data_IF_099905178244
#
_entry.id   IF_099905178244
#
_cell.length_a   1.000
_cell.length_b   1.000
_cell.length_c   1.000
_cell.angle_alpha   90.00
_cell.angle_beta   90.00
_cell.angle_gamma   90.00
#
_symmetry.space_group_name_H-M   'P 1'
#
loop_
_entity.id
_entity.type
_entity.pdbx_description
1 polymer ?
#
# COMPACT_ATOMS: atom_id res chain seq x y z
N UNK A 1 -40.69 -9.66 60.08
CA UNK A 1 -40.62 -10.64 59.21
C UNK A 1 -40.15 -10.72 57.51
N UNK A 2 -39.19 -10.33 57.57
CA UNK A 2 -38.80 -9.72 55.77
C UNK A 2 -38.91 -11.56 55.10
N UNK A 3 -40.04 -11.65 53.99
CA UNK A 3 -40.07 -12.06 53.32
C UNK A 3 -38.90 -12.90 52.23
N UNK A 4 -38.49 -14.13 52.03
CA UNK A 4 -37.71 -14.57 51.73
C UNK A 4 -36.82 -14.20 50.27
N UNK A 5 -37.99 -13.55 49.43
CA UNK A 5 -37.87 -12.92 47.81
C UNK A 5 -36.57 -11.99 48.34
N UNK A 6 -36.71 -11.43 48.84
CA UNK A 6 -36.07 -9.87 49.05
C UNK A 6 -33.73 -10.39 49.14
N UNK A 7 -34.10 -11.40 50.37
CA UNK A 7 -32.54 -12.07 49.85
C UNK A 7 -31.86 -12.45 48.57
N UNK A 8 -32.80 -13.12 47.82
CA UNK A 8 -32.85 -13.75 46.43
C UNK A 8 -32.17 -12.49 45.57
N UNK A 9 -33.11 -11.26 45.53
CA UNK A 9 -32.93 -10.14 44.87
C UNK A 9 -31.21 -9.55 44.90
N UNK A 10 -30.95 -9.41 46.34
CA UNK A 10 -29.92 -8.87 46.89
C UNK A 10 -28.19 -9.91 46.51
N UNK A 11 -28.52 -11.37 46.43
CA UNK A 11 -27.59 -11.94 46.11
C UNK A 11 -27.46 -12.22 44.69
N UNK A 12 -28.82 -12.11 43.56
CA UNK A 12 -28.38 -11.88 42.31
C UNK A 12 -27.97 -10.55 41.63
N UNK A 13 -28.23 -9.41 42.43
CA UNK A 13 -27.40 -7.65 41.98
C UNK A 13 -26.30 -7.77 42.35
N UNK A 14 -25.72 -9.07 43.11
CA UNK A 14 -23.90 -8.41 43.58
C UNK A 14 -23.18 -9.78 42.61
N UNK A 15 -24.14 -10.37 41.57
CA UNK A 15 -23.67 -11.25 40.75
C UNK A 15 -23.16 -10.68 39.50
N UNK A 16 -23.68 -9.61 38.72
CA UNK A 16 -23.33 -8.63 38.22
C UNK A 16 -22.25 -7.32 37.98
N UNK A 17 -21.67 -7.30 39.45
CA UNK A 17 -20.52 -6.37 39.17
C UNK A 17 -19.43 -7.21 38.90
N UNK A 18 -19.21 -8.49 38.56
CA UNK A 18 -17.70 -9.51 38.09
C UNK A 18 -17.37 -9.42 36.87
N UNK A 19 -17.95 -8.13 35.90
CA UNK A 19 -17.76 -8.82 34.48
C UNK A 19 -16.95 -7.05 33.89
N UNK A 20 -16.03 -7.01 34.61
CA UNK A 20 -15.24 -6.24 33.90
C UNK A 20 -13.62 -6.48 34.21
N UNK A 21 -13.65 -7.48 34.24
CA UNK A 21 -11.85 -7.96 33.65
C UNK A 21 -11.05 -6.95 32.73
N UNK A 22 -10.92 -6.26 33.16
CA UNK A 22 -9.55 -5.53 32.15
C UNK A 22 -8.90 -6.93 32.13
N UNK A 23 -8.34 -6.79 30.91
CA UNK A 23 -7.86 -8.02 29.95
C UNK A 23 -6.19 -7.42 30.62
N UNK A 24 -5.99 -8.90 31.93
CA UNK A 24 -4.78 -8.34 32.07
C UNK A 24 -3.48 -9.30 30.94
N UNK A 25 -2.99 -8.65 30.22
CA UNK A 25 -2.06 -8.89 29.65
C UNK A 25 -1.04 -9.42 30.08
N UNK A 26 -0.65 -10.38 30.25
CA UNK A 26 0.34 -11.40 31.00
C UNK A 26 1.80 -10.65 30.73
N UNK A 27 2.33 -9.57 30.85
CA UNK A 27 4.04 -9.76 30.55
C UNK A 27 4.52 -10.63 31.42
N UNK A 28 4.91 -12.02 30.72
CA UNK A 28 5.80 -12.60 31.34
C UNK A 28 6.95 -11.68 31.63
N UNK A 29 7.55 -11.35 32.96
CA UNK A 29 8.81 -10.50 33.27
C UNK A 29 10.04 -11.12 32.31
N UNK A 30 10.27 -9.86 31.92
CA UNK A 30 11.93 -9.77 31.06
C UNK A 30 11.62 -8.22 31.48
N UNK A 31 13.21 -8.42 32.12
CA UNK A 31 13.81 -7.11 32.57
C UNK A 31 14.51 -7.47 31.14
N UNK A 32 14.08 -6.55 30.59
CA UNK A 32 14.49 -6.12 28.97
C UNK A 32 14.17 -4.35 28.87
N UNK A 33 15.45 -3.79 28.84
CA UNK A 33 15.45 -2.58 27.67
C UNK A 33 14.17 -1.66 27.74
N UNK A 34 13.83 -0.44 27.94
CA UNK A 34 12.95 0.34 27.46
C UNK A 34 12.58 0.08 25.89
N UNK A 35 12.11 -0.82 25.20
CA UNK A 35 11.62 -1.10 23.96
C UNK A 35 11.32 0.25 24.04
N UNK A 36 11.52 1.06 23.25
CA UNK A 36 10.95 2.35 21.98
C UNK A 36 9.89 1.97 21.37
N UNK A 37 8.84 1.49 21.52
CA UNK A 37 7.57 1.63 20.72
C UNK A 37 7.98 1.93 19.67
N UNK A 38 7.56 1.48 18.64
CA UNK A 38 7.39 2.37 17.06
C UNK A 38 6.35 3.69 17.25
N UNK A 39 7.17 4.63 16.34
CA UNK A 39 5.73 5.98 16.40
C UNK A 39 6.09 6.69 15.27
N UNK A 40 5.15 6.70 15.16
CA UNK A 40 4.81 7.67 13.34
C UNK A 40 3.97 9.11 14.23
N UNK A 41 4.16 9.94 13.70
CA UNK A 41 3.83 11.52 14.64
C UNK A 41 3.97 12.46 13.83
N UNK A 42 3.34 13.25 14.06
CA UNK A 42 3.20 14.66 12.98
C UNK A 42 2.43 15.57 13.69
N UNK A 43 2.79 17.21 13.11
CA UNK A 43 1.38 17.99 13.20
C UNK A 43 0.73 18.36 12.03
N UNK A 44 -0.29 18.59 11.93
CA UNK A 44 -1.06 18.79 10.53
C UNK A 44 -1.79 20.27 10.93
N UNK A 45 -1.55 21.33 10.73
CA UNK A 45 -1.55 22.62 10.96
C UNK A 45 -1.56 23.43 12.31
N UNK A 46 -0.77 22.28 12.92
CA UNK A 46 -0.17 23.31 14.66
C UNK A 46 -1.36 21.56 15.36
N UNK A 47 -2.07 21.09 15.21
CA UNK A 47 -2.50 20.00 15.19
C UNK A 47 -2.16 18.60 15.59
N UNK A 48 -2.05 17.90 16.74
CA UNK A 48 -1.42 16.81 16.58
C UNK A 48 -1.73 15.39 16.08
N UNK A 49 -0.62 14.55 15.90
CA UNK A 49 -1.66 13.56 14.62
C UNK A 49 -0.77 12.26 14.83
N UNK A 50 -1.26 10.99 15.30
CA UNK A 50 -1.05 9.55 15.56
C UNK A 50 -1.31 8.51 14.89
N UNK A 51 -0.40 8.40 14.17
CA UNK A 51 -0.45 6.42 13.16
C UNK A 51 -1.18 5.69 14.63
N UNK A 52 -1.93 5.79 15.19
CA UNK A 52 -2.30 4.91 16.38
C UNK A 52 -3.35 3.91 15.79
N UNK A 53 -3.97 3.18 14.42
CA UNK A 53 -4.72 2.20 14.15
C UNK A 53 -3.42 1.47 13.37
N UNK A 54 -2.50 1.80 12.71
CA UNK A 54 -1.88 1.39 12.09
C UNK A 54 -0.54 2.03 11.60
N UNK A 55 0.42 1.39 11.28
CA UNK A 55 1.85 2.23 10.68
C UNK A 55 3.06 1.34 10.74
N UNK A 56 3.78 1.67 9.00
CA UNK A 56 4.75 0.58 9.15
C UNK A 56 5.12 1.22 7.86
N UNK A 57 6.73 0.50 7.16
CA UNK A 57 7.15 0.82 6.29
C UNK A 57 7.55 -0.49 5.18
N UNK A 58 7.92 0.14 3.78
CA UNK A 58 8.69 -1.12 3.03
C UNK A 58 9.77 -0.63 2.59
N UNK A 59 10.62 -1.39 2.40
CA UNK A 59 11.91 -1.04 1.23
C UNK A 59 12.23 -2.30 0.03
N UNK A 60 11.58 -1.97 -0.84
CA UNK A 60 11.33 -2.86 -2.22
C UNK A 60 11.48 -2.23 -3.27
N UNK A 61 12.11 -2.61 -4.18
CA UNK A 61 12.92 -2.19 -5.67
C UNK A 61 13.29 -0.92 -5.62
N UNK A 62 14.43 -0.55 -4.03
CA UNK A 62 15.20 0.75 -4.35
C UNK A 62 14.03 1.97 -3.73
N UNK A 63 12.97 1.43 -3.56
CA UNK A 63 12.03 2.31 -2.91
C UNK A 63 11.82 2.91 -1.28
N UNK A 64 11.71 3.18 -0.57
CA UNK A 64 10.72 3.47 0.41
C UNK A 64 10.04 4.08 0.44
N UNK A 65 8.56 2.83 1.18
CA UNK A 65 7.56 3.76 1.46
C UNK A 65 7.20 3.34 3.28
N UNK A 66 6.48 4.82 3.78
CA UNK A 66 5.73 4.25 5.11
C UNK A 66 4.77 5.23 4.70
N UNK A 67 3.60 4.45 5.41
CA UNK A 67 2.32 4.78 5.60
C UNK A 67 1.99 4.76 7.07
N UNK A 68 0.83 6.00 7.72
CA UNK A 68 0.29 5.76 8.99
C UNK A 68 -1.27 5.89 8.80
N UNK A 69 -1.74 5.29 9.76
CA UNK A 69 -3.16 5.43 9.90
C UNK A 69 -3.90 6.02 11.00
N UNK A 70 -4.15 6.62 11.55
CA UNK A 70 -5.05 6.77 12.47
C UNK A 70 -6.94 6.81 12.59
N UNK A 71 -7.29 6.60 14.26
CA UNK A 71 -8.43 6.18 14.07
C UNK A 71 -9.79 7.25 13.50
N UNK A 72 -9.16 8.64 13.21
CA UNK A 72 -9.83 9.51 13.30
C UNK A 72 -10.15 9.60 11.50
N UNK A 73 -9.65 8.44 10.79
CA UNK A 73 -9.19 8.29 9.34
C UNK A 73 -8.49 9.16 8.49
N UNK A 74 -7.57 9.98 9.30
CA UNK A 74 -6.28 10.25 8.35
C UNK A 74 -5.25 9.44 7.79
N UNK A 75 -5.05 9.62 7.04
CA UNK A 75 -3.57 8.89 6.72
C UNK A 75 -2.55 9.51 5.74
N UNK A 76 -1.20 9.34 6.65
CA UNK A 76 -0.14 9.62 6.01
C UNK A 76 0.61 8.28 4.67
N UNK A 77 0.95 8.82 3.56
CA UNK A 77 1.77 7.87 2.91
C UNK A 77 2.95 8.49 2.63
N UNK A 78 4.02 8.29 2.43
CA UNK A 78 5.57 8.47 1.58
C UNK A 78 6.05 7.87 0.76
N UNK A 79 6.48 8.53 -0.13
CA UNK A 79 7.41 7.33 -1.38
C UNK A 79 8.69 8.64 -1.77
N UNK A 80 9.84 6.92 -1.46
CA UNK A 80 10.94 7.92 -1.56
C UNK A 80 11.78 7.35 -2.76
N UNK A 81 12.65 7.92 -3.66
CA UNK A 81 12.89 6.91 -4.71
C UNK A 81 14.43 6.68 -4.51
N UNK A 82 14.20 6.31 -3.35
CA UNK A 82 16.09 5.62 -2.68
C UNK A 82 15.47 4.63 -1.68
N UNK A 83 16.61 4.02 -1.03
CA UNK A 83 16.81 3.03 0.02
C UNK A 83 18.13 2.98 0.79
N UNK A 84 18.28 4.42 1.39
CA UNK A 84 19.29 4.26 1.78
C UNK A 84 19.40 5.30 2.82
N UNK A 85 19.57 5.86 3.97
CA UNK A 85 20.04 6.72 4.96
C UNK A 85 20.23 8.33 4.12
N UNK A 86 19.32 9.70 4.38
CA UNK A 86 19.48 10.34 3.39
C UNK A 86 18.68 11.55 3.66
N UNK A 87 18.85 12.73 2.98
CA UNK A 87 17.93 13.72 3.02
C UNK A 87 16.79 13.53 1.44
N UNK A 88 15.96 14.03 1.60
CA UNK A 88 14.95 13.88 0.65
C UNK A 88 14.19 15.16 0.08
N UNK A 89 14.70 15.50 -0.98
CA UNK A 89 13.66 17.10 -1.12
C UNK A 89 12.04 16.21 -2.08
N UNK A 90 11.08 16.93 -1.55
CA UNK A 90 9.57 16.63 -1.68
C UNK A 90 9.25 18.17 -2.84
N UNK A 91 8.91 17.82 -3.87
CA UNK A 91 9.22 18.95 -4.74
C UNK A 91 7.70 18.16 -5.98
N UNK A 92 7.55 19.35 -7.20
CA UNK A 92 6.97 19.12 -8.22
C UNK A 92 7.76 18.16 -9.88
N UNK A 93 9.00 17.85 -9.24
CA UNK A 93 10.21 17.22 -10.26
C UNK A 93 10.71 15.90 -9.40
N UNK A 94 10.95 15.99 -8.21
CA UNK A 94 11.58 15.30 -7.67
C UNK A 94 10.32 13.36 -7.62
N UNK A 95 10.70 12.23 -7.81
CA UNK A 95 10.23 10.99 -7.83
C UNK A 95 9.87 10.45 -6.34
N UNK A 96 10.21 11.76 -5.18
CA UNK A 96 9.92 11.74 -4.12
C UNK A 96 8.55 12.25 -3.84
N UNK A 97 7.31 11.86 -2.58
CA UNK A 97 5.62 12.11 -2.55
C UNK A 97 5.25 12.02 -1.43
N UNK A 98 4.91 12.99 -0.25
CA UNK A 98 4.27 12.74 0.52
C UNK A 98 2.65 12.86 0.40
N UNK A 99 1.63 12.02 0.66
CA UNK A 99 0.19 12.40 0.58
C UNK A 99 -0.40 12.36 1.76
N UNK A 100 -1.10 12.90 2.06
CA UNK A 100 -2.13 13.27 3.15
C UNK A 100 -3.93 13.37 2.53
N UNK A 101 -4.42 12.37 3.37
CA UNK A 101 -5.95 11.63 3.02
C UNK A 101 -6.56 12.16 4.50
N UNK A 102 -7.62 12.48 4.37
CA UNK A 102 -8.67 12.52 5.32
C UNK A 102 -10.16 12.02 4.76
N UNK A 103 -10.41 10.72 5.60
CA UNK A 103 -11.97 10.41 5.10
C UNK A 103 -12.76 11.32 4.91
N UNK A 104 -13.10 12.43 6.00
CA UNK A 104 -14.02 13.31 6.04
C UNK A 104 -13.83 14.25 5.47
N UNK A 105 -12.74 14.61 4.69
CA UNK A 105 -12.39 15.76 4.01
C UNK A 105 -12.65 15.36 2.15
N UNK A 106 -13.60 15.72 1.74
CA UNK A 106 -13.99 15.90 0.11
C UNK A 106 -13.83 14.24 -0.27
N UNK A 107 -14.31 13.40 0.24
CA UNK A 107 -14.34 12.03 0.55
C UNK A 107 -13.33 11.15 0.15
N UNK A 108 -12.09 11.53 1.09
CA UNK A 108 -10.62 11.27 1.06
C UNK A 108 -9.84 11.95 -0.14
N UNK A 109 -10.06 12.74 -0.79
CA UNK A 109 -8.85 13.16 -1.99
C UNK A 109 -7.80 13.46 -1.33
N UNK A 110 -6.48 13.37 -1.57
CA UNK A 110 -4.84 13.41 -0.46
C UNK A 110 -4.79 15.02 -1.10
N UNK A 111 -4.24 15.51 -0.11
CA UNK A 111 -3.55 16.65 -0.01
C UNK A 111 -1.88 15.99 -0.58
N UNK A 112 -1.47 16.31 -1.67
CA UNK A 112 -0.02 15.76 -2.44
C UNK A 112 1.24 16.91 -1.85
N UNK A 113 2.10 16.60 -2.45
CA UNK A 113 3.44 17.53 -2.52
C UNK A 113 4.04 17.52 -3.49
N UNK A 114 3.56 16.91 -4.40
CA UNK A 114 3.47 17.23 -6.28
C UNK A 114 2.61 18.11 -6.69
N UNK A 115 1.81 17.71 -6.10
CA UNK A 115 0.65 19.34 -6.52
C UNK A 115 0.52 20.77 -6.49
N UNK A 116 0.57 21.74 -7.06
CA UNK A 116 0.29 23.15 -6.96
C UNK A 116 1.42 23.50 -8.09
N UNK A 117 1.64 25.20 -8.18
CA UNK A 117 2.44 25.32 -8.95
C UNK A 117 3.76 25.44 -8.62
N UNK A 118 4.56 25.43 -7.59
CA UNK A 118 5.32 25.37 -6.92
C UNK A 118 5.97 25.39 -5.61
N UNK A 119 7.35 25.14 -5.05
CA UNK A 119 7.47 24.52 -3.55
C UNK A 119 7.04 26.03 -2.45
N UNK A 120 6.25 27.02 -2.81
CA UNK A 120 5.71 27.50 -1.78
C UNK A 120 3.99 27.01 -1.77
N UNK A 121 3.34 26.49 -2.44
CA UNK A 121 2.20 26.07 -2.45
C UNK A 121 2.58 23.95 -1.91
N UNK A 122 3.32 23.19 -2.05
CA UNK A 122 3.47 22.15 -1.93
C UNK A 122 5.16 21.63 -2.17
N UNK A 123 5.89 20.92 -1.22
CA UNK A 123 6.79 20.47 -0.71
C UNK A 123 7.37 20.47 0.21
N UNK A 124 8.91 20.05 0.32
CA UNK A 124 9.28 19.81 1.87
C UNK A 124 10.40 18.58 1.72
N UNK A 125 10.80 18.18 3.00
CA UNK A 125 11.90 17.30 3.46
C UNK A 125 11.59 16.26 4.18
N UNK A 126 12.60 15.36 3.91
CA UNK A 126 12.69 13.77 4.70
C UNK A 126 13.95 13.48 4.66
N UNK A 127 13.71 13.25 5.96
CA UNK A 127 15.35 13.20 6.42
C UNK A 127 14.99 11.17 7.20
N UNK A 128 15.75 10.47 6.31
CA UNK A 128 16.26 9.23 7.30
C UNK A 128 17.12 9.16 7.64
N UNK A 129 17.02 8.93 9.02
CA UNK A 129 18.38 9.35 9.98
C UNK A 129 19.28 7.67 9.92
N UNK A 130 18.16 6.66 9.81
CA UNK A 130 18.57 5.26 10.07
C UNK A 130 18.09 4.40 9.71
N UNK A 131 18.45 3.11 9.13
CA UNK A 131 17.78 2.11 8.21
C UNK A 131 18.48 0.62 9.11
N UNK A 132 17.95 0.24 9.73
CA UNK A 132 18.43 -0.68 10.87
C UNK A 132 17.96 -2.29 10.36
N UNK A 133 18.73 -2.75 9.57
CA UNK A 133 18.68 -4.02 8.53
C UNK A 133 18.55 -5.55 9.47
N UNK A 134 19.41 -5.18 10.64
CA UNK A 134 19.04 -6.18 11.53
C UNK A 134 17.59 -6.58 12.03
N UNK A 135 17.42 -5.30 12.69
CA UNK A 135 15.90 -4.98 13.52
C UNK A 135 14.98 -5.40 12.66
N UNK A 136 15.33 -4.21 10.91
CA UNK A 136 14.01 -4.14 10.28
C UNK A 136 13.28 -3.46 10.19
N UNK A 137 14.04 -2.05 10.99
CA UNK A 137 13.33 -0.89 11.78
C UNK A 137 13.91 0.39 11.07
N UNK A 138 13.17 1.08 10.90
CA UNK A 138 13.29 2.92 10.16
C UNK A 138 13.51 3.97 11.07
N UNK A 139 13.85 5.00 10.98
CA UNK A 139 13.95 6.17 11.55
C UNK A 139 14.22 7.49 10.88
N UNK A 140 13.42 8.32 11.12
CA UNK A 140 13.73 9.68 10.61
C UNK A 140 12.83 11.19 10.98
N UNK A 141 12.93 11.77 10.19
CA UNK A 141 11.61 13.18 10.64
C UNK A 141 11.45 13.76 9.47
N UNK A 142 10.76 14.41 9.33
CA UNK A 142 10.00 15.07 8.10
C UNK A 142 9.11 16.72 8.40
N UNK A 143 8.95 17.37 7.15
CA UNK A 143 8.52 18.34 6.99
C UNK A 143 7.94 18.99 5.76
N UNK A 144 6.73 19.21 5.50
CA UNK A 144 5.98 19.31 4.11
C UNK A 144 4.85 20.29 3.96
N UNK A 145 4.51 20.64 3.01
CA UNK A 145 3.46 21.67 2.34
C UNK A 145 2.92 20.30 1.62
N UNK A 146 1.48 20.09 2.05
CA UNK A 146 1.21 19.09 0.75
C UNK A 146 -0.56 20.46 0.12
N UNK A 147 -0.73 20.14 -1.26
CA UNK A 147 -1.60 20.75 -1.94
C UNK A 147 -2.46 19.65 -2.29
N UNK A 148 -3.98 20.39 -2.43
CA UNK A 148 -4.90 19.30 -3.41
C UNK A 148 -5.41 20.90 -3.83
N UNK A 149 -5.67 20.11 -5.42
CA UNK A 149 -6.02 20.74 -6.85
C UNK A 149 -7.31 21.29 -6.74
N UNK A 150 -7.94 20.50 -6.62
CA UNK A 150 -9.62 20.05 -7.05
C UNK A 150 -10.01 21.38 -6.08
N UNK A 151 -9.58 21.82 -4.75
CA UNK A 151 -10.65 22.82 -3.89
C UNK A 151 -9.03 24.09 -3.87
N UNK A 152 -7.97 24.14 -4.19
CA UNK A 152 -7.33 24.61 -4.03
C UNK A 152 -6.20 24.86 -2.36
N UNK A 153 -6.67 23.90 -1.52
CA UNK A 153 -6.52 23.94 -0.51
C UNK A 153 -4.99 23.35 -0.15
N UNK A 154 -4.49 23.94 1.30
CA UNK A 154 -3.18 23.47 1.53
C UNK A 154 -3.21 22.69 2.90
N UNK A 155 -2.50 22.16 3.17
CA UNK A 155 -2.43 21.39 4.44
C UNK A 155 -0.57 21.54 5.25
N UNK A 156 0.00 22.14 6.29
CA UNK A 156 1.31 22.18 7.09
C UNK A 156 1.36 21.16 8.03
N UNK A 157 2.36 20.19 7.68
CA UNK A 157 2.96 19.20 8.00
C UNK A 157 3.93 19.62 8.71
N UNK A 158 4.09 19.24 10.13
CA UNK A 158 5.24 19.92 10.95
C UNK A 158 5.81 18.64 11.62
N UNK A 159 7.12 18.90 12.42
CA UNK A 159 7.15 18.24 13.68
C UNK A 159 6.90 16.55 13.29
N UNK A 160 7.22 16.07 12.14
CA UNK A 160 7.31 14.59 11.86
C UNK A 160 7.98 13.71 12.00
N UNK A 161 7.62 13.12 12.98
CA UNK A 161 8.69 11.46 13.21
C UNK A 161 8.48 10.18 12.91
N UNK A 162 9.28 9.65 11.86
CA UNK A 162 9.04 8.18 12.08
C UNK A 162 10.78 7.36 13.36
N UNK A 163 9.97 6.74 14.14
CA UNK A 163 11.08 5.93 15.21
C UNK A 163 10.92 4.76 15.02
N UNK A 164 11.53 3.88 14.68
CA UNK A 164 12.21 2.47 14.89
C UNK A 164 10.76 1.90 14.00
N UNK A 165 10.30 2.62 13.15
CA UNK A 165 9.14 1.99 12.37
C UNK A 165 9.44 0.97 11.73
N UNK A 166 8.76 -0.55 12.17
CA UNK A 166 9.21 -1.89 11.63
C UNK A 166 9.19 -1.72 9.58
N UNK A 167 10.02 -2.46 9.02
CA UNK A 167 10.04 -2.40 7.82
C UNK A 167 9.87 -3.88 7.05
N UNK A 168 8.92 -3.73 5.74
CA UNK A 168 9.20 -5.14 5.34
C UNK A 168 10.20 -5.16 4.22
N UNK A 169 11.16 -6.10 3.50
CA UNK A 169 11.51 -6.20 2.57
C UNK A 169 11.20 -6.69 1.23
N UNK A 170 10.38 -7.82 1.07
CA UNK A 170 9.71 -7.91 0.35
C UNK A 170 8.37 -8.26 0.32
N UNK A 171 7.81 -8.33 -0.50
CA UNK A 171 6.11 -8.33 -0.67
C UNK A 171 6.15 -10.15 0.04
N UNK A 172 4.78 -9.70 0.74
CA UNK A 172 4.12 -11.54 0.65
C UNK A 172 4.12 -12.75 -0.30
N UNK A 173 4.65 -13.33 0.27
CA UNK A 173 4.81 -15.23 -0.65
C UNK A 173 2.80 -15.05 -1.27
N UNK A 174 3.19 -15.23 -2.50
CA UNK A 174 1.34 -16.22 -3.10
C UNK A 174 0.55 -17.00 -2.18
N UNK A 175 -0.29 -16.88 -1.87
CA UNK A 175 -1.18 -17.69 -1.16
C UNK A 175 -1.55 -18.77 -2.44
N UNK A 176 -1.41 -20.38 -1.96
CA UNK A 176 -1.25 -21.55 -1.99
C UNK A 176 -2.47 -21.61 -3.31
N UNK A 177 -3.73 -20.80 -3.05
CA UNK A 177 -4.69 -20.83 -3.88
C UNK A 177 -4.29 -20.19 -5.53
N UNK A 178 -3.53 -18.85 -5.34
CA UNK A 178 -3.66 -18.07 -6.04
C UNK A 178 -2.79 -18.34 -7.11
N UNK A 179 -2.92 -18.18 -8.37
CA UNK A 179 -1.83 -18.67 -9.70
C UNK A 179 -1.74 -17.60 -10.44
N UNK A 180 -0.27 -17.23 -10.93
CA UNK A 180 -0.03 -16.21 -11.59
C UNK A 180 1.06 -16.77 -12.71
N UNK A 181 1.27 -17.13 -13.13
CA UNK A 181 2.76 -17.44 -14.95
C UNK A 181 2.24 -17.36 -16.19
N UNK A 182 3.69 -17.23 -16.65
CA UNK A 182 3.59 -16.65 -18.04
C UNK A 182 5.10 -16.88 -18.87
N UNK A 183 4.98 -17.23 -19.80
CA UNK A 183 6.24 -17.45 -20.78
C UNK A 183 7.25 -15.86 -21.08
N UNK A 184 8.13 -15.75 -20.49
CA UNK A 184 8.84 -14.14 -21.08
C UNK A 184 9.77 -14.23 -21.91
N UNK A 185 9.89 -14.18 -23.44
CA UNK A 185 10.85 -14.47 -24.26
C UNK A 185 11.04 -16.18 -24.55
N UNK A 186 10.04 -16.57 -24.50
CA UNK A 186 10.03 -18.42 -24.45
C UNK A 186 10.48 -18.98 -22.87
N UNK A 187 10.86 -18.20 -22.37
CA UNK A 187 11.07 -18.53 -20.54
C UNK A 187 9.98 -18.57 -19.62
N UNK A 188 10.02 -19.82 -19.28
CA UNK A 188 8.64 -19.98 -18.07
C UNK A 188 9.11 -19.06 -17.03
N UNK A 189 8.20 -18.24 -16.63
CA UNK A 189 8.11 -17.97 -15.33
C UNK A 189 6.75 -17.72 -13.97
N UNK A 190 7.03 -18.07 -13.49
CA UNK A 190 6.09 -18.51 -12.04
C UNK A 190 6.24 -17.07 -11.00
N UNK A 191 5.57 -16.63 -10.79
CA UNK A 191 5.31 -15.18 -9.81
C UNK A 191 5.66 -15.84 -8.41
N UNK A 192 6.31 -15.21 -7.74
CA UNK A 192 6.57 -15.21 -6.00
C UNK A 192 5.42 -14.81 -5.23
N UNK A 193 4.91 -13.44 -5.93
CA UNK A 193 3.98 -12.88 -5.16
C UNK A 193 2.56 -12.22 -6.09
N UNK A 194 1.64 -13.09 -5.47
CA UNK A 194 0.18 -12.23 -6.65
C UNK A 194 -0.35 -11.50 -5.77
N UNK A 195 -0.99 -10.14 -6.73
CA UNK A 195 -1.79 -9.25 -5.75
C UNK A 195 -2.89 -8.91 -6.36
N UNK A 196 -3.78 -8.96 -6.79
CA UNK A 196 -5.08 -8.48 -7.03
C UNK A 196 -5.81 -7.30 -6.11
N UNK A 197 -6.25 -6.47 -6.74
CA UNK A 197 -6.65 -5.32 -5.76
C UNK A 197 -7.53 -4.23 -7.05
N UNK A 198 -8.75 -3.47 -5.94
CA UNK A 198 -9.46 -2.60 -7.15
C UNK A 198 -8.73 -0.67 -6.63
N UNK A 199 -8.90 -0.36 -7.47
CA UNK A 199 -8.91 1.34 -7.30
C UNK A 199 -9.86 1.97 -8.68
N UNK A 200 -10.97 2.91 -8.09
CA UNK A 200 -11.64 3.65 -8.97
C UNK A 200 -12.34 2.51 -9.54
N UNK A 201 -12.23 2.23 -10.76
CA UNK A 201 -13.43 2.13 -12.10
C UNK A 201 -12.43 0.37 -12.63
N UNK A 202 -11.48 0.05 -12.11
CA UNK A 202 -10.43 -0.89 -12.54
C UNK A 202 -9.75 -1.96 -11.54
N UNK A 203 -10.26 -3.05 -12.36
CA UNK A 203 -8.96 -4.26 -11.03
C UNK A 203 -7.58 -4.15 -11.64
N UNK A 204 -6.64 -4.08 -10.65
CA UNK A 204 -5.30 -4.65 -10.89
C UNK A 204 -4.81 -6.34 -10.24
N UNK A 205 -3.77 -6.83 -11.34
CA UNK A 205 -3.81 -7.85 -11.37
C UNK A 205 -2.10 -8.12 -11.13
N UNK A 206 -1.14 -8.24 -10.17
CA UNK A 206 -0.22 -8.46 -10.66
C UNK A 206 0.79 -9.98 -10.29
N UNK A 207 1.86 -10.32 -11.02
CA UNK A 207 2.17 -11.48 -10.03
C UNK A 207 3.81 -10.85 -10.29
N UNK A 208 4.91 -10.97 -9.27
CA UNK A 208 5.85 -10.65 -9.04
C UNK A 208 7.10 -11.30 -8.90
N UNK A 209 8.09 -11.28 -8.50
CA UNK A 209 9.47 -11.76 -7.48
C UNK A 209 9.21 -11.16 -6.27
N UNK A 210 9.43 -11.30 -5.34
CA UNK A 210 9.55 -10.78 -4.06
C UNK A 210 9.72 -9.83 -3.64
N UNK A 211 11.10 -9.20 -3.85
CA UNK A 211 11.54 -8.16 -4.36
C UNK A 211 11.35 -7.27 -5.39
N UNK A 212 10.34 -7.30 -6.25
CA UNK A 212 10.03 -6.70 -7.15
C UNK A 212 11.09 -6.47 -8.49
N UNK A 213 11.99 -7.40 -8.32
CA UNK A 213 13.03 -7.37 -9.13
C UNK A 213 12.82 -7.78 -10.66
N UNK A 214 11.59 -8.25 -10.80
CA UNK A 214 10.13 -8.76 -12.04
C UNK A 214 9.04 -8.54 -12.00
N UNK A 215 7.91 -7.93 -12.37
CA UNK A 215 7.14 -8.03 -12.43
C UNK A 215 5.83 -7.80 -13.59
N UNK A 216 5.06 -8.48 -13.31
CA UNK A 216 3.84 -8.58 -14.71
C UNK A 216 2.79 -7.86 -14.02
N UNK A 217 1.88 -7.17 -15.10
CA UNK A 217 0.38 -6.64 -14.38
C UNK A 217 -0.25 -6.36 -15.16
N UNK A 218 -1.48 -6.55 -14.86
CA UNK A 218 -2.42 -6.79 -15.54
C UNK A 218 -3.80 -5.08 -15.20
N UNK A 219 -4.49 -4.33 -15.81
CA UNK A 219 -5.37 -3.33 -15.55
C UNK A 219 -6.50 -3.80 -16.74
N UNK A 220 -7.52 -3.88 -15.81
CA UNK A 220 -8.59 -4.15 -16.28
C UNK A 220 -10.02 -3.65 -15.93
N UNK A 221 -11.12 -3.13 -16.45
CA UNK A 221 -12.21 -2.81 -15.96
C UNK A 221 -12.71 -3.23 -14.50
N UNK A 222 -13.26 -3.26 -13.81
CA UNK A 222 -13.81 -3.72 -12.71
C UNK A 222 -15.28 -4.33 -12.99
N UNK A 223 -16.19 -3.92 -14.08
CA UNK A 223 -16.92 -4.78 -14.79
C UNK A 223 -16.92 -5.45 -15.74
N UNK A 224 -15.90 -6.01 -15.75
CA UNK A 224 -15.25 -7.11 -16.99
C UNK A 224 -16.29 -8.37 -16.85
N UNK A 225 -16.53 -8.60 -17.99
CA UNK A 225 -17.51 -10.09 -18.44
C UNK A 225 -16.08 -11.01 -18.99
N UNK A 226 -16.80 -12.90 -18.56
CA UNK A 226 -16.06 -13.45 -19.48
C UNK A 226 -15.93 -13.03 -21.12
N UNK A 227 -14.90 -13.03 -21.66
CA UNK A 227 -15.00 -12.80 -22.98
C UNK A 227 -13.39 -12.41 -23.27
N UNK A 228 -13.26 -11.90 -24.65
CA UNK A 228 -11.50 -12.36 -25.12
C UNK A 228 -11.50 -10.71 -25.01
N UNK A 229 -10.69 -9.74 -25.03
CA UNK A 229 -10.26 -7.91 -25.44
C UNK A 229 -9.15 -8.10 -25.37
N UNK A 230 -8.45 -7.02 -26.44
CA UNK A 230 -7.57 -6.25 -26.70
C UNK A 230 -6.59 -5.70 -25.52
N UNK A 231 -5.09 -6.30 -25.36
CA UNK A 231 -4.24 -5.69 -24.27
C UNK A 231 -3.62 -4.79 -25.17
N UNK A 232 -3.89 -3.02 -25.43
CA UNK A 232 -3.04 -1.89 -25.78
C UNK A 232 -3.04 -0.77 -24.77
N UNK A 233 -2.36 -0.43 -24.26
CA UNK A 233 -1.94 0.40 -23.98
C UNK A 233 -1.72 2.22 -24.51
N UNK A 234 -2.04 2.40 -25.76
CA UNK A 234 -2.58 3.06 -26.80
C UNK A 234 -4.09 3.35 -26.41
N UNK A 235 -5.39 2.34 -25.88
CA UNK A 235 -6.14 2.49 -26.34
C UNK A 235 -6.99 2.88 -24.65
N UNK A 236 -5.51 2.09 -23.56
CA UNK A 236 -5.46 2.70 -22.28
C UNK A 236 -6.82 1.80 -21.35
N UNK A 237 -7.68 0.84 -21.87
CA UNK A 237 -8.87 0.24 -21.40
C UNK A 237 -8.32 -1.09 -20.89
N UNK A 238 -7.45 -1.96 -21.09
CA UNK A 238 -7.04 -3.09 -21.04
C UNK A 238 -5.44 -2.99 -20.96
N UNK A 239 -4.35 -3.02 -20.17
CA UNK A 239 -3.09 -2.55 -20.15
C UNK A 239 -2.82 -3.95 -19.96
N UNK A 240 -1.54 -3.96 -20.46
CA UNK A 240 -0.38 -5.00 -19.55
C UNK A 240 0.89 -4.05 -19.37
N UNK A 241 1.54 -4.80 -18.17
CA UNK A 241 2.93 -4.17 -17.81
C UNK A 241 3.81 -5.39 -17.56
N UNK A 242 5.01 -4.74 -18.35
CA UNK A 242 6.31 -5.75 -18.10
C UNK A 242 7.18 -5.36 -17.62
N UNK A 243 7.62 -5.55 -16.33
CA UNK A 243 8.82 -4.81 -15.60
C UNK A 243 9.99 -5.69 -15.35
N UNK A 244 11.47 -5.99 -16.33
CA UNK A 244 12.24 -6.90 -16.48
C UNK A 244 13.13 -6.82 -15.38
N UNK A 245 13.08 -5.29 -14.86
CA UNK A 245 13.96 -5.11 -13.23
C UNK A 245 12.95 -3.92 -12.61
N UNK A 246 13.25 -3.47 -11.75
CA UNK A 246 12.65 -2.12 -11.30
C UNK A 246 12.66 -0.99 -11.44
N UNK A 247 13.66 -0.58 -12.11
CA UNK A 247 13.75 0.41 -12.88
C UNK A 247 13.39 0.84 -14.06
N UNK A 248 13.14 -0.66 -14.86
CA UNK A 248 12.19 -0.35 -16.65
C UNK A 248 10.97 -1.14 -16.44
N UNK A 249 10.11 -0.25 -16.96
CA UNK A 249 8.59 -0.24 -17.57
C UNK A 249 8.26 -0.75 -19.14
N UNK A 250 7.56 -1.44 -19.07
CA UNK A 250 7.12 -1.82 -20.88
C UNK A 250 6.21 -2.00 -20.80
N UNK A 251 5.12 -1.13 -21.90
CA UNK A 251 3.89 -1.48 -21.99
C UNK A 251 3.49 -2.15 -22.55
N UNK A 252 2.44 -2.99 -22.98
CA UNK A 252 1.74 -3.80 -23.94
C UNK A 252 1.52 -2.61 -25.18
N UNK A 253 2.16 -3.17 -26.52
CA UNK A 253 1.79 -2.22 -27.42
C UNK A 253 0.23 -3.28 -28.02
N UNK A 254 0.66 -4.59 -28.19
CA UNK A 254 -0.30 -5.61 -28.61
C UNK A 254 -0.90 -6.71 -27.77
N UNK A 255 -1.90 -7.09 -27.91
CA UNK A 255 -1.94 -8.03 -27.00
C UNK A 255 -3.60 -8.99 -27.04
N UNK A 256 -3.67 -9.70 -25.85
CA UNK A 256 -5.23 -10.14 -25.64
C UNK A 256 -4.98 -10.73 -24.18
N UNK A 257 -6.37 -10.47 -23.92
CA UNK A 257 -6.76 -11.01 -22.52
C UNK A 257 -7.93 -11.58 -22.63
N UNK A 258 -8.08 -12.67 -22.25
CA UNK A 258 -9.39 -13.67 -21.95
C UNK A 258 -9.66 -13.92 -20.60
N UNK A 259 -10.52 -13.77 -20.02
CA UNK A 259 -11.47 -13.42 -18.93
C UNK A 259 -12.36 -14.40 -19.00
N UNK A 260 -11.33 -15.83 -18.26
CA UNK A 260 -12.33 -17.20 -18.61
C UNK A 260 -13.85 -17.14 -17.04
N UNK A 261 -13.13 -16.58 -16.03
CA UNK A 261 -14.45 -16.53 -14.98
C UNK A 261 -14.39 -15.13 -14.10
N UNK A 262 -15.17 -14.34 -13.79
CA UNK A 262 -15.37 -13.32 -13.37
C UNK A 262 -16.24 -13.26 -12.54
N UNK A 263 -16.58 -13.80 -11.10
CA UNK A 263 -17.61 -13.40 -9.54
C UNK A 263 -16.83 -12.48 -8.93
N UNK A 264 -18.13 -11.34 -9.22
CA UNK A 264 -18.20 -10.13 -8.04
C UNK A 264 -18.28 -10.52 -6.59
N UNK A 265 -19.08 -11.31 -6.28
CA UNK A 265 -19.84 -11.27 -5.23
C UNK A 265 -18.58 -12.56 -4.24
N UNK A 266 -17.16 -12.78 -4.63
CA UNK A 266 -16.45 -13.81 -3.93
C UNK A 266 -15.35 -13.40 -4.61
N UNK A 267 -15.42 -11.94 -5.71
CA UNK A 267 -13.97 -11.63 -5.67
C UNK A 267 -12.82 -12.18 -5.93
N UNK A 268 -13.87 -13.56 -6.98
CA UNK A 268 -12.74 -14.38 -7.92
C UNK A 268 -12.62 -13.79 -9.17
N UNK A 269 -11.11 -13.61 -10.12
CA UNK A 269 -10.98 -14.09 -11.10
C UNK A 269 -9.78 -14.90 -11.85
N UNK A 270 -10.10 -15.04 -12.93
CA UNK A 270 -9.45 -15.98 -13.51
C UNK A 270 -9.37 -15.80 -15.63
N UNK A 271 -8.16 -15.78 -15.92
CA UNK A 271 -8.09 -15.44 -17.35
C UNK A 271 -6.45 -16.04 -18.00
N UNK A 272 -6.52 -15.78 -19.23
CA UNK A 272 -5.47 -16.34 -20.20
C UNK A 272 -4.92 -14.63 -20.40
N UNK A 273 -3.89 -14.46 -21.16
CA UNK A 273 -2.98 -13.16 -21.75
C UNK A 273 -2.13 -13.63 -22.31
N UNK A 274 -1.68 -12.90 -23.58
CA UNK A 274 -0.60 -12.82 -23.90
C UNK A 274 -0.45 -11.25 -24.60
N UNK A 275 0.56 -10.40 -24.73
CA UNK A 275 1.40 -9.57 -25.28
C UNK A 275 2.72 -9.16 -25.98
N UNK A 276 2.78 -8.30 -26.42
CA UNK A 276 3.82 -7.63 -26.90
C UNK A 276 4.34 -6.42 -25.83
N UNK A 277 5.13 -6.30 -24.94
CA UNK A 277 5.51 -5.36 -24.12
C UNK A 277 6.37 -4.36 -24.88
N UNK A 278 6.73 -3.30 -24.76
CA UNK A 278 7.46 -2.52 -25.26
C UNK A 278 7.70 -1.09 -24.67
N UNK A 279 9.41 -1.04 -24.42
CA UNK A 279 9.76 0.62 -23.81
C UNK A 279 9.98 1.14 -24.69
N UNK A 280 8.90 1.95 -24.86
CA UNK A 280 8.92 3.16 -26.22
C UNK A 280 10.46 4.05 -26.00
N UNK A 281 11.05 4.15 -25.04
CA UNK A 281 11.87 5.26 -24.62
C UNK A 281 13.53 4.60 -25.58
N UNK A 282 13.37 3.27 -25.10
CA UNK A 282 15.02 2.60 -25.58
C UNK A 282 14.19 1.60 -27.05
N UNK A 283 13.02 1.51 -27.48
CA UNK A 283 12.29 0.64 -28.28
C UNK A 283 12.75 -0.94 -28.03
N UNK A 284 13.22 -1.47 -26.92
CA UNK A 284 12.85 -2.89 -26.15
C UNK A 284 12.01 -3.07 -26.55
N UNK A 285 11.72 -4.32 -26.31
CA UNK A 285 10.29 -5.31 -26.73
C UNK A 285 10.75 -6.87 -26.00
N UNK A 286 9.59 -7.29 -25.37
CA UNK A 286 9.65 -8.71 -24.71
C UNK A 286 8.33 -9.26 -25.10
N UNK A 287 7.96 -10.22 -25.56
CA UNK A 287 7.01 -11.11 -25.93
C UNK A 287 7.05 -11.94 -24.58
N UNK A 288 5.44 -11.90 -24.29
CA UNK A 288 4.56 -12.47 -23.02
C UNK A 288 3.91 -13.63 -24.18
N UNK A 289 3.80 -14.34 -23.30
CA UNK A 289 2.86 -16.05 -23.87
C UNK A 289 2.61 -16.81 -22.84
N UNK A 290 1.07 -17.69 -23.59
CA UNK A 290 0.64 -18.73 -22.39
C UNK A 290 0.82 -18.00 -21.19
N UNK A 291 0.36 -17.01 -20.48
CA UNK A 291 -0.16 -16.13 -19.43
C UNK A 291 -1.53 -17.01 -19.04
N UNK A 292 -1.00 -16.80 -17.67
CA UNK A 292 -2.48 -17.42 -17.03
C UNK A 292 -2.56 -16.62 -15.63
N UNK A 293 -3.33 -16.49 -15.24
CA UNK A 293 -4.15 -15.92 -14.07
C UNK A 293 -5.38 -16.50 -13.20
N UNK A 294 -5.23 -16.53 -11.77
CA UNK A 294 -6.25 -17.50 -11.16
C UNK A 294 -5.64 -16.82 -9.69
N UNK A 295 -7.04 -15.79 -9.33
CA UNK A 295 -6.33 -15.01 -8.04
C UNK A 295 -8.24 -14.47 -6.83
N UNK A 296 -7.95 -14.31 -5.45
CA UNK A 296 -8.82 -13.41 -5.50
C UNK A 296 -8.26 -11.62 -5.02
N UNK A 297 -9.09 -10.54 -6.00
CA UNK A 297 -8.88 -9.53 -5.67
C UNK A 297 -9.64 -9.00 -4.24
N UNK A 298 -9.23 -7.74 -3.71
CA UNK A 298 -9.84 -7.02 -2.55
C UNK A 298 -10.08 -5.90 -2.87
#
# INVERSE_FOLDING_TARGET
MFKPITRLAFLLLTILTISCQKEISVELGRQGTPTVSAVLKMKINGSQWIANRGAGASIIAGFININGLSTDGKALSITLNDSVPGTYVLDQISFNTAALSDSLDNNGLAYTTNEGKDTSQAGGVITVTAIDKANKTISGTFHFKAYREFDSKQKQITEGVFNKLPYVATLPAANLTDTFHVKIDNVDWTAKSIIGSTSGTDIYISGSELNLSKLVALSIPSNITPGTYNLDAITGTYIGIYSPVSTSIMTSLSGKITILEHNTATKKLRGNFNFIAVDVSTAKSSQLTAGYFSLKYQ
#
